data_IF_845512034187
#
_entry.id   IF_845512034187
#
_cell.length_a   1.000
_cell.length_b   1.000
_cell.length_c   1.000
_cell.angle_alpha   90.00
_cell.angle_beta   90.00
_cell.angle_gamma   90.00
#
_symmetry.space_group_name_H-M   'P 1'
#
loop_
_entity.id
_entity.type
_entity.pdbx_description
1 polymer ?
#
# COMPACT_ATOMS: atom_id res chain seq x y z
N UNK A 1 -2.21 -20.51 -30.03
CA UNK A 1 -3.20 -19.83 -28.96
C UNK A 1 -3.60 -20.95 -28.66
N UNK A 2 -3.39 -21.35 -27.49
CA UNK A 2 -4.00 -22.32 -26.96
C UNK A 2 -4.86 -21.90 -25.65
N UNK A 3 -6.48 -21.94 -25.38
CA UNK A 3 -7.14 -21.40 -24.26
C UNK A 3 -6.48 -21.69 -22.90
N UNK A 4 -5.48 -22.37 -22.81
CA UNK A 4 -4.91 -22.92 -21.62
C UNK A 4 -3.73 -21.70 -21.55
N UNK A 5 -3.56 -21.25 -22.37
CA UNK A 5 -2.06 -20.01 -22.73
C UNK A 5 -2.99 -19.03 -22.28
N UNK A 6 -4.14 -18.42 -22.53
CA UNK A 6 -4.94 -17.57 -21.89
C UNK A 6 -4.83 -17.69 -20.33
N UNK A 7 -5.69 -18.97 -19.99
CA UNK A 7 -5.94 -19.24 -18.48
C UNK A 7 -5.01 -19.13 -17.35
N UNK A 8 -3.62 -19.25 -17.98
CA UNK A 8 -2.68 -19.62 -16.95
C UNK A 8 -2.28 -18.18 -16.68
N UNK A 9 -2.00 -17.13 -17.18
CA UNK A 9 -1.64 -15.57 -16.84
C UNK A 9 -2.67 -15.12 -16.03
N UNK A 10 -4.20 -15.56 -16.00
CA UNK A 10 -5.42 -15.07 -15.45
C UNK A 10 -5.49 -16.03 -14.07
N UNK A 11 -4.88 -17.02 -14.09
CA UNK A 11 -4.93 -18.03 -12.94
C UNK A 11 -3.34 -17.43 -12.26
N UNK A 12 -2.15 -17.11 -12.28
CA UNK A 12 -1.62 -16.51 -11.87
C UNK A 12 -1.74 -14.62 -11.45
N UNK A 13 -2.43 -14.43 -11.83
CA UNK A 13 -2.95 -12.68 -11.59
C UNK A 13 -4.04 -13.33 -10.22
N UNK A 14 -4.74 -14.26 -10.50
CA UNK A 14 -5.62 -14.92 -8.87
C UNK A 14 -4.44 -15.27 -8.16
N UNK A 15 -3.91 -15.95 -8.27
CA UNK A 15 -2.57 -15.65 -6.74
C UNK A 15 -1.75 -15.08 -6.20
N UNK A 16 -1.76 -13.88 -7.15
CA UNK A 16 -0.60 -12.41 -6.75
C UNK A 16 -2.16 -12.02 -6.23
N UNK A 17 -3.04 -11.89 -6.39
CA UNK A 17 -4.11 -10.70 -6.34
C UNK A 17 -4.80 -11.41 -4.85
N UNK A 18 -4.89 -12.32 -4.77
CA UNK A 18 -5.22 -13.30 -3.45
C UNK A 18 -4.95 -12.38 -1.90
N UNK A 19 -3.49 -12.18 -1.85
CA UNK A 19 -3.48 -12.17 -0.60
C UNK A 19 -3.33 -10.10 -0.44
N UNK A 20 -3.69 -9.71 -1.51
CA UNK A 20 -4.07 -8.69 -1.13
C UNK A 20 -5.85 -7.97 -0.75
N UNK A 21 -6.44 -9.57 -1.29
CA UNK A 21 -7.98 -9.64 -0.26
C UNK A 21 -8.19 -9.91 0.86
N UNK A 22 -7.39 -10.84 1.03
CA UNK A 22 -7.12 -12.08 2.61
C UNK A 22 -5.76 -12.13 2.84
N UNK A 23 -5.02 -11.35 3.68
CA UNK A 23 -3.69 -11.50 4.09
C UNK A 23 -3.05 -12.94 4.38
N UNK A 24 -4.54 -14.16 5.21
CA UNK A 24 -3.86 -15.33 6.04
C UNK A 24 -3.17 -15.84 3.88
N UNK A 25 -3.77 -15.38 2.08
CA UNK A 25 -3.35 -16.39 1.37
C UNK A 25 -2.11 -15.59 0.65
N UNK A 26 -1.13 -15.22 1.78
CA UNK A 26 0.20 -14.70 1.65
C UNK A 26 1.29 -16.04 0.97
N UNK A 27 0.97 -17.11 1.13
CA UNK A 27 1.96 -18.36 0.68
C UNK A 27 1.48 -18.54 -1.09
N UNK A 28 0.67 -17.85 -1.30
CA UNK A 28 0.44 -18.10 -2.36
C UNK A 28 0.89 -17.11 -3.57
N UNK A 29 1.26 -16.19 -3.20
CA UNK A 29 2.71 -15.46 -3.77
C UNK A 29 3.46 -15.73 -4.30
N UNK A 30 4.16 -16.71 -3.44
CA UNK A 30 5.30 -17.86 -3.85
C UNK A 30 5.47 -18.33 -4.78
N UNK A 31 4.06 -18.52 -5.20
CA UNK A 31 4.19 -19.31 -6.96
C UNK A 31 3.09 -18.90 -7.88
N UNK A 32 2.83 -17.64 -7.57
CA UNK A 32 2.12 -16.73 -8.50
C UNK A 32 2.24 -16.54 -9.55
N UNK A 33 4.07 -16.41 -10.16
CA UNK A 33 4.74 -15.95 -10.88
C UNK A 33 4.98 -17.46 -11.94
N UNK A 34 4.82 -18.44 -10.97
CA UNK A 34 5.32 -19.33 -12.23
C UNK A 34 4.57 -20.59 -13.08
N UNK A 35 3.18 -19.90 -13.32
CA UNK A 35 2.29 -19.97 -14.57
C UNK A 35 2.67 -19.26 -15.48
N UNK A 36 3.25 -17.82 -15.17
CA UNK A 36 3.36 -17.18 -16.09
C UNK A 36 4.57 -16.98 -16.64
N UNK A 37 5.70 -17.49 -15.94
CA UNK A 37 7.25 -18.02 -16.98
C UNK A 37 6.58 -19.47 -17.42
N UNK A 38 5.91 -19.75 -17.20
CA UNK A 38 5.57 -21.16 -18.28
C UNK A 38 5.48 -20.48 -19.85
N UNK A 39 4.09 -19.47 -19.73
CA UNK A 39 3.87 -19.58 -20.96
C UNK A 39 4.39 -18.30 -21.73
N UNK A 40 5.37 -17.74 -20.95
CA UNK A 40 6.56 -16.41 -21.65
C UNK A 40 7.79 -17.49 -22.40
N UNK A 41 8.20 -18.72 -22.03
CA UNK A 41 9.02 -19.55 -22.39
C UNK A 41 8.37 -20.12 -23.33
N UNK A 42 7.22 -20.67 -23.78
CA UNK A 42 6.49 -21.10 -24.66
C UNK A 42 5.95 -20.43 -25.91
N UNK A 43 5.86 -19.12 -25.75
CA UNK A 43 5.88 -18.07 -26.27
C UNK A 43 6.44 -18.31 -27.88
N UNK A 44 5.43 -18.41 -28.95
CA UNK A 44 6.11 -18.34 -30.05
C UNK A 44 6.87 -17.24 -30.50
N UNK A 45 6.35 -16.01 -30.09
CA UNK A 45 6.77 -14.32 -30.10
C UNK A 45 7.26 -14.00 -29.18
N UNK A 46 8.03 -12.84 -29.26
CA UNK A 46 8.09 -12.03 -28.23
C UNK A 46 7.00 -10.71 -27.50
N UNK A 47 6.27 -10.27 -28.75
CA UNK A 47 4.76 -9.90 -28.79
C UNK A 47 3.89 -10.54 -28.02
N UNK A 48 3.63 -11.82 -27.97
CA UNK A 48 2.68 -13.27 -27.37
C UNK A 48 3.33 -13.32 -26.27
N UNK A 49 4.67 -13.42 -25.22
CA UNK A 49 4.86 -13.62 -24.17
C UNK A 49 4.54 -11.73 -23.54
N UNK A 50 4.85 -10.84 -24.17
CA UNK A 50 4.35 -9.65 -23.97
C UNK A 50 2.64 -9.49 -23.18
N UNK A 51 1.92 -10.04 -24.46
CA UNK A 51 0.86 -10.15 -23.88
C UNK A 51 0.22 -10.83 -22.95
N UNK A 52 0.62 -12.36 -22.42
CA UNK A 52 0.39 -12.77 -21.37
C UNK A 52 0.98 -12.08 -20.37
N UNK A 53 2.20 -11.23 -20.25
CA UNK A 53 1.95 -10.25 -18.97
C UNK A 53 1.23 -9.24 -19.07
N UNK A 54 0.82 -8.72 -20.05
CA UNK A 54 -0.64 -7.76 -20.03
C UNK A 54 -1.64 -8.53 -19.34
N UNK A 55 -1.94 -9.58 -19.83
CA UNK A 55 -3.05 -10.57 -19.41
C UNK A 55 -3.24 -10.59 -18.10
N UNK A 56 -1.97 -11.12 -17.60
CA UNK A 56 -1.59 -11.29 -16.03
C UNK A 56 -2.07 -10.15 -15.33
N UNK A 57 -1.43 -8.41 -15.51
CA UNK A 57 -1.30 -7.28 -14.55
C UNK A 57 -2.63 -7.29 -14.96
N UNK A 58 -3.61 -7.27 -15.97
CA UNK A 58 -4.84 -6.61 -16.23
C UNK A 58 -5.64 -7.24 -15.27
N UNK A 59 -5.70 -8.27 -15.21
CA UNK A 59 -6.45 -9.62 -14.31
C UNK A 59 -6.12 -9.11 -12.65
N UNK A 60 -4.84 -8.89 -12.64
CA UNK A 60 -4.11 -8.91 -11.35
C UNK A 60 -4.87 -7.30 -10.92
N UNK A 61 -4.97 -6.43 -11.32
CA UNK A 61 -5.77 -5.15 -10.92
C UNK A 61 -7.06 -5.09 -11.50
N UNK A 62 -7.61 -5.84 -11.90
CA UNK A 62 -9.32 -5.78 -11.81
C UNK A 62 -9.55 -6.77 -11.01
N UNK A 63 -8.72 -7.97 -10.26
CA UNK A 63 -9.07 -8.30 -9.28
C UNK A 63 -8.78 -7.77 -7.69
N UNK A 64 -7.42 -7.21 -7.48
CA UNK A 64 -7.06 -6.56 -6.15
C UNK A 64 -7.67 -4.73 -6.20
N UNK A 65 -7.38 -4.37 -7.59
CA UNK A 65 -8.14 -2.87 -7.02
C UNK A 65 -9.72 -2.99 -7.68
N UNK A 66 -10.59 -3.67 -7.19
CA UNK A 66 -12.01 -3.61 -7.82
C UNK A 66 -13.25 -3.30 -6.92
N UNK A 67 -12.27 -2.37 -6.00
CA UNK A 67 -13.09 -1.22 -4.81
C UNK A 67 -12.74 0.23 -5.31
N UNK A 68 -11.80 -0.04 -6.12
CA UNK A 68 -11.47 1.61 -7.13
C UNK A 68 -12.72 2.02 -8.30
N UNK A 69 -13.16 1.13 -8.69
CA UNK A 69 -14.64 1.43 -9.52
C UNK A 69 -15.20 2.33 -8.44
N UNK A 70 -15.35 1.72 -7.73
CA UNK A 70 -15.96 2.43 -6.43
C UNK A 70 -15.89 3.80 -5.91
N UNK A 71 -14.70 3.92 -5.29
CA UNK A 71 -14.19 5.28 -5.11
C UNK A 71 -14.29 6.35 -6.70
N UNK A 72 -14.47 6.14 -7.77
CA UNK A 72 -14.22 6.54 -8.84
C UNK A 72 -15.12 7.40 -8.62
N UNK A 73 -16.36 6.74 -8.70
CA UNK A 73 -17.96 7.06 -8.51
C UNK A 73 -17.99 8.04 -7.26
N UNK A 74 -17.58 7.82 -6.08
CA UNK A 74 -17.88 8.30 -4.92
C UNK A 74 -17.23 9.68 -4.76
N UNK A 75 -16.11 9.38 -5.14
CA UNK A 75 -15.15 10.40 -4.73
C UNK A 75 -15.49 11.41 -6.24
N UNK A 76 -15.17 11.22 -7.28
CA UNK A 76 -15.44 11.65 -8.92
C UNK A 76 -16.86 12.17 -8.86
N UNK A 77 -17.80 11.93 -8.76
CA UNK A 77 -19.07 12.20 -8.82
C UNK A 77 -19.38 11.67 -10.34
N UNK A 78 -19.01 10.60 -10.66
CA UNK A 78 -19.13 9.89 -11.89
C UNK A 78 -20.08 8.92 -12.06
N UNK A 79 -21.43 8.70 -12.46
CA UNK A 79 -22.06 8.04 -12.88
C UNK A 79 -21.06 6.41 -13.17
N UNK A 80 -21.90 5.22 -11.62
CA UNK A 80 -21.13 3.95 -11.91
C UNK A 80 -20.63 3.40 -13.34
N UNK A 81 -21.44 3.19 -14.37
CA UNK A 81 -21.05 2.91 -15.57
C UNK A 81 -19.22 2.90 -16.08
N UNK A 82 -19.63 4.87 -16.08
CA UNK A 82 -18.46 5.32 -16.18
C UNK A 82 -17.01 5.34 -15.59
N UNK A 83 -17.15 5.17 -14.23
CA UNK A 83 -16.35 4.73 -13.29
C UNK A 83 -16.19 3.36 -13.64
N UNK A 84 -16.45 2.76 -13.99
CA UNK A 84 -16.09 1.23 -14.40
C UNK A 84 -15.10 1.03 -14.95
N UNK A 85 -15.54 2.08 -16.44
CA UNK A 85 -14.95 2.24 -17.71
C UNK A 85 -13.54 2.87 -17.37
N UNK A 86 -13.52 3.81 -16.66
CA UNK A 86 -12.41 4.45 -15.97
C UNK A 86 -11.41 3.33 -15.32
N UNK A 87 -11.94 2.70 -14.56
CA UNK A 87 -11.36 1.57 -13.89
C UNK A 87 -10.72 -0.01 -15.00
N UNK A 88 -11.14 0.09 -16.13
CA UNK A 88 -10.89 -0.88 -16.93
C UNK A 88 -9.80 -0.04 -17.78
N UNK A 89 -10.13 1.23 -17.93
CA UNK A 89 -8.66 1.55 -18.52
C UNK A 89 -7.54 1.77 -17.77
N UNK A 90 -7.63 2.44 -16.31
CA UNK A 90 -6.47 1.85 -15.47
C UNK A 90 -6.18 0.68 -15.28
N UNK A 91 -6.74 -0.40 -15.28
CA UNK A 91 -6.16 -1.44 -14.78
C UNK A 91 -5.30 -2.24 -16.18
N UNK A 92 -5.94 -1.16 -17.56
CA UNK A 92 -4.84 -2.09 -18.97
C UNK A 92 -3.77 -1.27 -19.01
N UNK A 93 -3.82 0.29 -18.27
CA UNK A 93 -2.62 1.18 -18.27
C UNK A 93 -1.73 0.43 -17.37
N UNK A 94 -2.10 0.26 -16.24
CA UNK A 94 -1.11 -0.34 -15.03
C UNK A 94 -0.20 -1.35 -15.11
N UNK A 95 -1.77 -2.48 -15.80
CA UNK A 95 -0.89 -3.82 -16.79
C UNK A 95 0.68 -3.75 -17.53
N UNK A 96 1.02 -2.46 -17.96
CA UNK A 96 1.89 -2.43 -18.98
C UNK A 96 3.12 -2.50 -17.99
N UNK A 97 3.62 -2.61 -17.10
CA UNK A 97 4.54 -2.84 -15.70
C UNK A 97 4.49 -4.28 -16.17
N UNK A 98 3.49 -5.42 -15.73
CA UNK A 98 3.79 -6.75 -15.86
C UNK A 98 4.07 -7.07 -17.80
N UNK A 99 3.68 -6.37 -18.79
CA UNK A 99 3.93 -6.42 -20.07
C UNK A 99 5.26 -6.29 -20.09
N UNK A 100 5.92 -5.28 -19.54
CA UNK A 100 7.29 -4.91 -19.54
C UNK A 100 8.34 -6.05 -18.52
N UNK A 101 7.44 -6.64 -17.71
CA UNK A 101 8.24 -7.77 -17.03
C UNK A 101 8.69 -9.08 -17.97
N UNK A 102 7.44 -8.85 -18.40
CA UNK A 102 7.60 -10.19 -19.40
C UNK A 102 8.58 -10.21 -20.82
N UNK A 103 8.61 -8.82 -21.10
CA UNK A 103 9.49 -8.64 -22.26
C UNK A 103 10.74 -9.14 -21.76
N UNK A 104 11.19 -8.67 -20.37
CA UNK A 104 12.40 -8.38 -19.96
C UNK A 104 12.51 -10.21 -19.74
N UNK A 105 11.74 -10.62 -19.06
CA UNK A 105 12.30 -12.30 -18.78
C UNK A 105 12.26 -13.32 -20.38
N UNK A 106 11.56 -12.48 -21.26
CA UNK A 106 11.33 -12.82 -22.24
C UNK A 106 12.94 -13.18 -23.43
N UNK A 107 13.55 -12.01 -23.02
CA UNK A 107 14.66 -11.16 -24.01
C UNK A 107 15.97 -11.50 -23.39
N UNK A 108 15.97 -11.21 -21.76
CA UNK A 108 17.04 -11.50 -20.80
C UNK A 108 16.87 -13.40 -20.61
N UNK A 109 16.28 -13.41 -20.37
CA UNK A 109 16.03 -14.87 -20.16
C UNK A 109 16.13 -15.16 -18.48
N UNK A 110 16.29 -16.28 -17.91
CA UNK A 110 16.58 -16.34 -16.26
C UNK A 110 17.82 -15.86 -15.42
N UNK A 111 19.00 -16.27 -16.03
CA UNK A 111 19.89 -15.91 -16.03
C UNK A 111 20.31 -16.73 -14.79
N UNK A 112 21.95 -16.64 -14.08
CA UNK A 112 22.20 -17.54 -13.46
C UNK A 112 22.00 -17.90 -12.27
N UNK A 113 20.84 -18.90 -11.26
CA UNK A 113 20.62 -19.04 -10.56
C UNK A 113 19.13 -18.65 -10.69
N UNK A 114 18.90 -17.81 -11.57
CA UNK A 114 17.72 -17.76 -11.72
C UNK A 114 17.34 -16.35 -11.38
N UNK A 115 18.53 -15.59 -10.88
CA UNK A 115 18.11 -14.09 -10.58
C UNK A 115 17.86 -13.21 -11.24
N UNK A 116 17.73 -13.34 -12.94
CA UNK A 116 17.40 -12.56 -13.62
C UNK A 116 16.10 -11.74 -13.23
N UNK A 117 14.82 -12.79 -13.37
CA UNK A 117 13.63 -11.90 -13.09
C UNK A 117 13.27 -11.46 -11.62
N UNK A 118 13.94 -11.28 -10.64
CA UNK A 118 13.81 -10.49 -9.58
C UNK A 118 14.74 -9.15 -9.90
N UNK A 119 15.65 -9.15 -10.50
CA UNK A 119 16.35 -8.23 -11.15
C UNK A 119 15.52 -7.20 -11.73
N UNK A 120 15.11 -7.49 -12.81
CA UNK A 120 13.96 -7.24 -13.69
C UNK A 120 12.79 -6.58 -13.01
N UNK A 121 12.14 -7.10 -12.14
CA UNK A 121 11.14 -6.71 -10.99
C UNK A 121 11.55 -5.77 -10.27
N UNK A 122 12.36 -5.44 -9.61
CA UNK A 122 12.20 -4.95 -8.51
C UNK A 122 12.80 -3.04 -9.10
N UNK A 123 13.40 -3.39 -10.06
CA UNK A 123 13.60 -1.66 -10.97
C UNK A 123 11.86 -1.28 -11.38
N UNK A 124 11.23 -2.38 -11.91
CA UNK A 124 10.09 -1.99 -12.58
C UNK A 124 8.98 -1.35 -10.87
N UNK A 125 9.18 -1.80 -10.26
CA UNK A 125 8.62 -1.74 -8.88
C UNK A 125 8.80 -0.42 -8.55
N UNK A 126 9.95 0.40 -8.24
CA UNK A 126 10.67 1.23 -8.17
C UNK A 126 10.47 2.47 -9.59
N UNK A 127 10.24 2.09 -10.43
CA UNK A 127 10.55 3.32 -11.61
C UNK A 127 8.86 3.32 -12.32
N UNK A 128 8.51 2.32 -12.35
CA UNK A 128 7.22 2.44 -12.93
C UNK A 128 6.13 3.33 -12.28
N UNK A 129 5.41 4.61 -13.33
CA UNK A 129 4.70 5.30 -12.75
C UNK A 129 3.43 4.63 -12.08
N UNK A 130 2.87 4.43 -10.84
CA UNK A 130 1.69 3.85 -10.41
C UNK A 130 1.01 4.87 -9.46
N UNK A 131 -0.30 4.82 -9.67
CA UNK A 131 -0.97 5.59 -9.26
C UNK A 131 -1.13 5.46 -7.62
N UNK A 132 -1.58 3.95 -7.54
CA UNK A 132 -1.51 3.72 -6.36
C UNK A 132 -0.17 2.33 -6.20
N UNK A 133 0.52 3.06 -5.65
CA UNK A 133 1.84 2.05 -5.37
C UNK A 133 1.45 0.69 -4.43
N UNK A 134 2.09 -0.31 -5.01
CA UNK A 134 2.18 -1.46 -4.45
C UNK A 134 3.24 -2.53 -5.26
N UNK A 135 4.17 -3.15 -4.25
CA UNK A 135 4.67 -4.10 -3.88
C UNK A 135 4.41 -5.48 -3.87
N UNK A 136 5.26 -6.45 -4.25
CA UNK A 136 5.20 -8.13 -4.29
C UNK A 136 4.96 -8.06 -2.72
N UNK A 137 6.24 -7.71 -1.85
CA UNK A 137 6.40 -7.21 -0.86
C UNK A 137 4.92 -6.96 0.01
N UNK A 138 3.94 -6.40 -0.44
CA UNK A 138 2.90 -5.97 0.30
C UNK A 138 1.92 -7.70 0.54
N UNK A 139 2.09 -8.43 -0.24
CA UNK A 139 1.39 -9.93 -0.19
C UNK A 139 1.43 -10.59 1.18
N UNK A 140 2.68 -10.05 1.42
CA UNK A 140 3.98 -10.74 2.75
C UNK A 140 3.24 -10.52 3.99
N UNK A 141 2.31 -8.90 4.18
CA UNK A 141 2.15 -8.62 5.22
C UNK A 141 1.30 -9.06 6.49
N UNK A 142 1.36 -10.17 6.60
CA UNK A 142 0.45 -11.26 7.33
C UNK A 142 1.88 -12.04 7.88
N UNK A 143 2.92 -12.12 6.87
CA UNK A 143 4.25 -12.76 7.58
C UNK A 143 5.07 -11.70 7.96
N UNK A 144 4.94 -11.00 9.07
CA UNK A 144 5.92 -9.97 9.70
C UNK A 144 7.08 -10.30 9.98
N UNK A 145 7.48 -11.58 10.42
CA UNK A 145 8.79 -11.99 10.71
C UNK A 145 9.46 -11.96 9.01
N UNK A 146 8.69 -12.22 8.38
CA UNK A 146 9.65 -12.08 7.03
C UNK A 146 9.84 -10.98 6.40
N UNK A 147 9.02 -9.75 6.40
CA UNK A 147 9.06 -8.63 6.16
C UNK A 147 10.11 -7.45 6.69
N UNK A 148 10.35 -7.76 7.94
CA UNK A 148 10.99 -6.78 8.97
C UNK A 148 12.54 -6.35 8.23
N UNK A 149 13.00 -7.00 6.79
CA UNK A 149 14.00 -6.66 6.57
C UNK A 149 13.53 -5.28 5.22
N UNK A 150 12.63 -4.71 5.49
CA UNK A 150 12.06 -3.33 5.12
C UNK A 150 12.33 -2.26 5.42
N UNK A 151 12.90 -2.56 6.90
CA UNK A 151 14.02 -1.38 7.52
C UNK A 151 15.14 -1.20 6.95
N UNK A 152 15.69 -2.23 6.16
CA UNK A 152 17.22 -1.78 5.43
C UNK A 152 16.90 -1.83 3.93
N UNK A 153 15.92 -2.13 3.47
CA UNK A 153 16.32 -1.87 2.29
C UNK A 153 14.67 -1.98 1.26
N UNK A 154 13.73 -1.05 2.21
CA UNK A 154 12.50 -1.14 1.88
C UNK A 154 11.78 -2.43 1.85
N UNK A 155 10.38 -2.25 0.87
CA UNK A 155 9.58 -3.15 0.25
C UNK A 155 10.76 -4.16 -1.03
N UNK A 156 11.56 -3.69 -1.49
CA UNK A 156 12.19 -4.17 -2.63
C UNK A 156 12.74 -5.82 -2.47
N UNK A 157 13.27 -5.76 -1.01
CA UNK A 157 14.44 -6.84 -0.83
C UNK A 157 12.77 -8.18 -0.87
N UNK A 158 12.19 -7.94 0.31
CA UNK A 158 11.40 -9.03 0.09
C UNK A 158 10.52 -9.07 -0.90
N UNK A 159 10.28 -8.10 -2.25
CA UNK A 159 9.66 -8.65 -3.49
C UNK A 159 10.72 -9.51 -4.06
N UNK A 160 12.35 -8.90 -4.10
CA UNK A 160 13.16 -9.80 -4.78
C UNK A 160 13.28 -11.29 -4.13
N UNK A 161 12.94 -11.34 -3.18
CA UNK A 161 12.79 -12.67 -2.48
C UNK A 161 12.19 -13.88 -2.80
N UNK A 162 10.04 -12.84 -3.22
CA UNK A 162 9.69 -13.62 -3.50
C UNK A 162 9.58 -14.09 -4.69
N UNK A 163 10.37 -13.11 -5.78
CA UNK A 163 10.05 -13.27 -7.10
C UNK A 163 11.46 -14.41 -7.64
N UNK A 164 12.21 -14.06 -6.81
CA UNK A 164 13.35 -15.23 -6.97
C UNK A 164 13.00 -16.59 -6.66
N UNK A 165 12.31 -16.70 -5.58
CA UNK A 165 11.54 -18.12 -5.14
C UNK A 165 10.73 -18.40 -6.29
N UNK A 166 10.05 -17.68 -6.90
CA UNK A 166 9.31 -18.55 -8.17
C UNK A 166 10.14 -18.71 -9.28
N UNK A 167 11.29 -17.80 -9.47
CA UNK A 167 11.99 -18.71 -10.67
C UNK A 167 12.17 -19.61 -10.77
N UNK A 168 12.66 -19.87 -8.73
CA UNK A 168 13.76 -21.14 -8.75
C UNK A 168 12.43 -22.33 -8.76
N UNK A 169 11.52 -22.21 -8.08
CA UNK A 169 10.79 -23.22 -8.38
C UNK A 169 9.95 -23.38 -9.99
N UNK A 170 9.55 -22.52 -10.95
CA UNK A 170 9.54 -22.61 -11.83
C UNK A 170 11.09 -23.36 -12.72
N UNK A 171 12.00 -23.17 -12.34
CA UNK A 171 13.32 -24.16 -13.15
C UNK A 171 13.58 -25.31 -12.26
N UNK A 172 13.20 -25.79 -11.06
CA UNK A 172 12.86 -26.89 -10.14
C UNK A 172 12.17 -27.84 -11.09
N UNK A 173 10.79 -27.05 -11.69
CA UNK A 173 9.77 -27.92 -12.01
C UNK A 173 10.14 -28.23 -13.43
N UNK A 174 10.43 -27.46 -14.42
CA UNK A 174 10.67 -27.44 -16.05
C UNK A 174 12.24 -28.68 -15.89
N UNK A 175 13.12 -28.51 -14.98
CA UNK A 175 14.37 -29.42 -14.85
C UNK A 175 14.41 -30.80 -14.25
N UNK A 176 13.07 -31.00 -14.04
CA UNK A 176 12.67 -32.34 -13.11
C UNK A 176 13.00 -33.41 -13.74
N UNK A 177 13.00 -33.60 -15.18
CA UNK A 177 13.57 -34.82 -16.13
C UNK A 177 14.91 -34.89 -15.86
N UNK A 178 15.95 -34.18 -15.54
CA UNK A 178 17.56 -33.62 -16.07
C UNK A 178 18.08 -34.30 -14.94
N UNK A 179 17.56 -35.15 -14.17
CA UNK A 179 18.25 -35.90 -12.94
C UNK A 179 19.04 -35.72 -11.62
N UNK A 180 19.66 -34.41 -12.12
CA UNK A 180 20.91 -33.63 -11.22
C UNK A 180 20.44 -32.64 -10.21
N UNK A 181 20.83 -32.56 -8.98
CA UNK A 181 20.93 -32.42 -7.68
C UNK A 181 21.07 -30.48 -7.83
N UNK A 182 21.97 -30.23 -8.99
CA UNK A 182 21.86 -28.99 -9.65
C UNK A 182 21.09 -28.12 -9.91
N UNK A 183 20.02 -29.14 -10.55
CA UNK A 183 18.62 -28.30 -10.21
C UNK A 183 18.11 -27.47 -9.17
N UNK A 184 18.08 -27.72 -7.89
CA UNK A 184 17.42 -27.23 -6.70
C UNK A 184 18.45 -26.39 -6.37
N UNK A 185 19.78 -25.81 -7.04
CA UNK A 185 20.83 -24.90 -6.09
C UNK A 185 20.11 -23.31 -6.15
N UNK A 186 19.11 -22.71 -7.57
CA UNK A 186 18.64 -21.89 -7.43
C UNK A 186 17.49 -21.94 -5.86
N UNK A 187 16.52 -23.01 -6.09
CA UNK A 187 16.01 -22.75 -4.95
C UNK A 187 16.71 -23.06 -3.59
N UNK A 188 17.62 -23.86 -3.21
CA UNK A 188 18.45 -23.86 -2.01
C UNK A 188 18.79 -22.31 -1.95
N UNK A 189 19.30 -21.40 -2.62
CA UNK A 189 19.85 -19.84 -2.55
C UNK A 189 18.83 -19.15 -2.60
N UNK A 190 17.70 -18.93 -2.61
CA UNK A 190 16.66 -18.31 -2.31
C UNK A 190 16.16 -18.55 -0.92
N UNK A 191 15.86 -19.73 -0.85
CA UNK A 191 15.15 -20.92 0.47
C UNK A 191 16.19 -19.69 1.65
N UNK A 192 17.26 -19.90 1.69
CA UNK A 192 18.73 -19.83 2.09
C UNK A 192 18.63 -17.75 2.27
N UNK A 193 18.21 -17.22 1.65
CA UNK A 193 18.23 -16.03 1.62
C UNK A 193 16.66 -15.26 2.47
N UNK A 194 15.90 -16.10 2.13
CA UNK A 194 14.37 -16.06 3.09
C UNK A 194 14.31 -16.57 4.40
N UNK A 195 15.50 -17.65 4.31
CA UNK A 195 15.56 -18.10 5.79
C UNK A 195 16.54 -17.06 7.14
N UNK A 196 17.76 -16.26 6.36
CA UNK A 196 18.33 -14.94 6.71
C UNK A 196 17.56 -13.72 6.74
N UNK A 197 16.27 -13.44 6.05
CA UNK A 197 16.16 -12.25 6.09
C UNK A 197 14.29 -12.90 7.40
N UNK A 198 14.40 -14.24 7.67
CA UNK A 198 13.56 -14.95 9.38
C UNK A 198 14.00 -14.45 10.29
N UNK A 199 15.60 -15.20 10.05
CA UNK A 199 16.67 -15.07 11.63
C UNK A 199 16.14 -13.43 12.20
N UNK A 200 16.76 -12.65 10.78
CA UNK A 200 17.03 -11.43 10.99
C UNK A 200 15.50 -10.93 11.89
N UNK A 201 14.29 -10.95 10.68
CA UNK A 201 12.84 -10.29 11.26
C UNK A 201 12.64 -10.63 12.66
N UNK A 202 13.02 -12.19 13.05
CA UNK A 202 12.85 -12.79 14.21
C UNK A 202 13.98 -11.84 15.65
N UNK A 203 14.71 -11.83 15.30
CA UNK A 203 15.61 -11.02 15.96
C UNK A 203 15.45 -9.21 15.86
N UNK A 204 14.52 -8.82 15.08
CA UNK A 204 14.73 -7.36 15.09
C UNK A 204 12.90 -7.30 15.80
N UNK A 205 11.66 -8.06 15.82
CA UNK A 205 10.90 -8.44 16.25
C UNK A 205 11.33 -8.58 17.97
N UNK A 206 12.12 -9.39 18.11
CA UNK A 206 12.37 -9.17 19.87
C UNK A 206 12.96 -7.79 20.53
N UNK A 207 13.92 -7.02 19.64
CA UNK A 207 14.99 -5.99 19.68
C UNK A 207 13.92 -5.07 20.40
N UNK A 208 12.38 -4.75 19.32
CA UNK A 208 11.81 -3.50 19.27
C UNK A 208 10.86 -4.33 20.11
N UNK A 209 10.25 -5.50 20.54
CA UNK A 209 9.46 -5.93 21.76
C UNK A 209 10.26 -5.57 22.61
N UNK A 210 11.65 -5.59 23.31
CA UNK A 210 12.58 -4.82 24.05
C UNK A 210 12.09 -3.78 24.40
N UNK A 211 12.61 -2.72 22.90
CA UNK A 211 12.53 -1.34 23.24
C UNK A 211 11.18 -0.87 23.44
N UNK A 212 10.07 -1.19 23.18
CA UNK A 212 8.64 -0.90 23.30
C UNK A 212 8.31 -1.36 24.84
N UNK A 213 8.67 -2.78 25.49
CA UNK A 213 8.75 -2.43 26.98
C UNK A 213 9.41 -1.46 27.85
N UNK A 214 10.41 -1.20 27.31
CA UNK A 214 11.51 -0.46 28.16
C UNK A 214 10.76 1.33 27.84
N UNK A 215 10.47 1.47 26.84
CA UNK A 215 9.42 2.78 26.55
C UNK A 215 8.98 3.29 27.64
N UNK A 216 8.71 4.69 27.68
CA UNK A 216 7.62 5.37 28.45
C UNK A 216 6.58 5.17 27.64
N UNK A 217 5.13 5.26 28.63
CA UNK A 217 4.25 5.08 27.93
C UNK A 217 3.51 6.16 28.06
N UNK A 218 2.43 6.31 27.14
CA UNK A 218 1.91 7.93 26.96
C UNK A 218 0.54 7.27 26.43
N UNK A 219 -0.69 7.60 27.69
CA UNK A 219 -2.17 7.70 27.41
C UNK A 219 -2.52 8.63 26.44
N UNK A 220 -3.13 7.99 25.49
CA UNK A 220 -3.95 8.64 23.97
C UNK A 220 -4.96 8.68 23.59
N UNK A 221 -5.75 9.49 23.71
CA UNK A 221 -7.11 9.17 23.45
C UNK A 221 -7.70 9.46 21.69
N UNK A 222 -7.78 8.33 21.18
CA UNK A 222 -8.03 8.84 19.61
C UNK A 222 -9.51 8.60 19.40
N UNK A 223 -9.95 9.50 18.38
CA UNK A 223 -11.17 9.71 18.32
C UNK A 223 -11.74 9.24 17.04
N UNK A 224 -12.41 8.65 16.60
CA UNK A 224 -13.27 8.32 15.52
C UNK A 224 -14.52 8.28 15.67
N UNK A 225 -14.23 9.75 14.27
CA UNK A 225 -16.04 10.29 14.73
C UNK A 225 -16.69 9.39 13.79
N UNK A 226 -16.59 8.48 13.03
CA UNK A 226 -17.22 7.52 12.08
C UNK A 226 -18.15 7.92 11.37
N UNK A 227 -17.71 9.16 10.30
CA UNK A 227 -18.71 10.43 9.58
C UNK A 227 -18.35 9.97 8.05
N UNK A 228 -19.30 9.61 7.14
CA UNK A 228 -19.39 9.05 5.99
C UNK A 228 -19.46 9.99 5.07
N UNK A 229 -18.47 9.33 4.18
CA UNK A 229 -17.89 10.66 3.21
C UNK A 229 -18.81 11.27 2.46
N UNK A 230 -19.78 11.18 2.02
CA UNK A 230 -21.15 11.72 1.77
C UNK A 230 -21.47 12.89 2.48
N UNK A 231 -21.25 12.65 3.71
CA UNK A 231 -21.61 14.01 4.75
C UNK A 231 -20.73 14.52 4.89
N UNK A 232 -19.67 14.41 4.97
CA UNK A 232 -18.35 15.21 4.93
C UNK A 232 -18.15 16.49 3.46
N UNK A 233 -17.46 17.52 4.19
CA UNK A 233 -17.65 18.68 3.37
C UNK A 233 -19.12 19.44 2.99
N UNK A 234 -20.19 18.44 3.52
CA UNK A 234 -21.56 19.62 3.88
C UNK A 234 -21.80 20.53 4.48
N UNK A 235 -21.76 22.12 4.11
CA UNK A 235 -21.57 23.09 5.07
C UNK A 235 -22.46 23.05 5.62
N UNK A 236 -23.71 22.39 5.50
CA UNK A 236 -24.70 22.27 6.73
C UNK A 236 -24.69 21.26 7.69
N UNK A 237 -23.67 20.19 7.98
CA UNK A 237 -23.68 19.32 8.47
C UNK A 237 -21.91 19.54 9.38
N UNK A 238 -21.24 20.46 8.77
CA UNK A 238 -19.96 20.92 9.25
C UNK A 238 -20.22 20.87 10.86
N UNK A 239 -21.14 21.64 11.30
CA UNK A 239 -21.11 22.10 12.97
C UNK A 239 -21.57 20.41 13.48
N UNK A 240 -22.35 19.85 13.05
CA UNK A 240 -22.69 18.38 13.95
C UNK A 240 -21.38 17.64 13.20
N UNK A 241 -20.54 17.25 12.59
CA UNK A 241 -19.70 16.51 12.42
C UNK A 241 -18.76 16.88 13.30
N UNK A 242 -18.08 18.33 13.43
CA UNK A 242 -17.01 18.98 14.53
C UNK A 242 -18.07 18.52 16.16
N UNK A 243 -18.92 18.63 16.27
CA UNK A 243 -20.00 18.37 17.89
C UNK A 243 -19.31 17.15 18.05
N UNK A 244 -19.76 16.06 17.01
CA UNK A 244 -19.66 14.76 17.14
C UNK A 244 -18.12 14.25 17.92
N UNK A 245 -16.85 14.99 17.25
CA UNK A 245 -15.45 14.95 17.53
C UNK A 245 -15.61 15.26 19.37
N UNK A 246 -16.15 16.87 19.16
CA UNK A 246 -16.25 17.20 20.58
C UNK A 246 -16.75 16.67 21.95
N UNK A 247 -17.67 16.28 21.42
CA UNK A 247 -18.55 14.65 22.15
C UNK A 247 -17.97 13.43 22.88
N UNK A 248 -17.60 12.63 21.72
CA UNK A 248 -16.20 11.70 22.10
C UNK A 248 -14.89 12.15 22.94
N UNK A 249 -14.53 13.43 22.31
CA UNK A 249 -13.54 13.80 23.29
C UNK A 249 -13.56 13.85 25.22
N UNK A 250 -15.50 14.97 24.99
CA UNK A 250 -15.92 14.51 26.39
C UNK A 250 -15.78 13.40 26.77
N UNK A 251 -16.23 12.36 26.68
CA UNK A 251 -15.83 10.62 27.15
C UNK A 251 -14.52 10.21 27.54
N UNK A 252 -13.89 10.35 27.07
CA UNK A 252 -12.26 10.00 27.36
C UNK A 252 -12.10 10.99 28.50
N UNK A 253 -11.26 9.24 29.20
CA UNK A 253 -10.60 10.06 30.49
C UNK A 253 -9.83 11.09 30.56
N UNK A 254 -8.90 11.73 31.60
CA UNK A 254 -8.28 12.97 31.55
C UNK A 254 -7.02 12.06 30.82
N UNK A 255 -6.68 12.24 29.56
CA UNK A 255 -5.56 11.83 28.60
C UNK A 255 -4.37 13.02 28.28
N UNK A 256 -3.05 13.21 28.43
CA UNK A 256 -2.44 14.13 27.84
C UNK A 256 -2.17 14.10 26.30
N UNK A 257 -3.19 13.34 25.59
CA UNK A 257 -3.04 13.72 24.27
C UNK A 257 -4.30 13.36 23.79
N UNK A 258 -4.96 14.17 22.69
CA UNK A 258 -6.30 13.78 22.28
C UNK A 258 -6.12 13.70 20.57
N UNK A 259 -5.82 12.76 19.91
CA UNK A 259 -5.94 13.05 18.37
C UNK A 259 -7.10 12.74 17.49
N UNK A 260 -7.23 13.94 16.51
CA UNK A 260 -8.66 13.56 15.99
C UNK A 260 -8.35 13.24 14.53
N UNK A 261 -9.18 13.02 13.62
CA UNK A 261 -8.68 12.22 12.02
C UNK A 261 -8.53 13.47 11.48
N UNK A 262 -7.80 12.86 9.98
CA UNK A 262 -7.91 13.69 8.89
C UNK A 262 -8.82 14.90 8.83
N UNK A 263 -8.70 15.86 8.22
CA UNK A 263 -10.54 16.90 8.79
C UNK A 263 -11.26 16.89 9.36
N UNK A 264 -10.69 16.32 10.46
CA UNK A 264 -11.96 16.51 11.78
C UNK A 264 -12.48 18.18 12.13
N UNK A 265 -11.78 18.83 11.27
CA UNK A 265 -12.47 20.31 11.45
C UNK A 265 -12.32 20.97 9.89
N UNK A 266 -14.01 20.73 9.32
CA UNK A 266 -14.39 20.93 8.26
C UNK A 266 -14.46 22.74 7.48
N UNK A 267 -13.17 23.34 8.40
CA UNK A 267 -13.12 24.55 7.55
C UNK A 267 -11.35 24.89 7.05
N UNK A 268 -11.10 26.04 6.49
CA UNK A 268 -10.16 26.22 5.84
C UNK A 268 -9.23 27.43 7.04
N UNK A 269 -8.24 26.83 7.49
CA UNK A 269 -7.44 27.66 9.20
C UNK A 269 -6.77 28.53 8.15
N UNK A 270 -6.49 29.28 8.65
CA UNK A 270 -5.07 30.48 8.25
C UNK A 270 -3.44 29.43 8.69
N UNK A 271 -2.66 29.42 8.34
CA UNK A 271 -1.42 28.65 8.43
C UNK A 271 -1.04 29.04 9.60
N UNK A 272 -1.02 30.75 9.89
CA UNK A 272 -0.20 31.55 10.69
C UNK A 272 -1.14 31.48 12.05
N UNK A 273 -2.72 30.77 11.90
CA UNK A 273 -3.01 30.96 13.38
C UNK A 273 -2.59 30.82 14.75
N UNK A 274 -2.42 31.48 15.71
CA UNK A 274 -1.72 31.59 16.78
C UNK A 274 -2.94 30.69 17.81
N UNK A 275 -4.20 30.95 18.08
CA UNK A 275 -4.85 30.71 18.94
C UNK A 275 -6.19 29.82 17.99
N UNK A 276 -6.55 28.94 17.80
CA UNK A 276 -7.54 27.74 17.55
C UNK A 276 -8.85 28.55 18.04
N UNK A 277 -9.86 28.82 17.37
CA UNK A 277 -11.69 29.30 18.42
C UNK A 277 -11.85 28.53 19.24
N UNK A 278 -12.56 28.64 20.00
CA UNK A 278 -12.82 28.03 21.03
C UNK A 278 -14.02 27.33 20.73
N UNK A 279 -14.94 27.83 19.57
CA UNK A 279 -16.13 26.74 18.82
C UNK A 279 -15.38 25.42 18.21
N UNK A 280 -14.29 25.21 17.58
CA UNK A 280 -13.42 24.40 17.35
C UNK A 280 -13.07 23.41 18.61
N UNK A 281 -12.73 23.91 19.45
CA UNK A 281 -11.98 23.13 20.90
C UNK A 281 -13.31 22.38 21.44
N UNK A 282 -12.52 20.96 21.92
CA UNK A 282 -13.11 19.93 22.78
C UNK A 282 -13.15 20.21 24.32
N UNK A 283 -14.11 19.92 25.19
CA UNK A 283 -13.82 20.36 26.54
C UNK A 283 -13.03 18.92 27.15
N UNK A 284 -11.87 18.97 27.34
CA UNK A 284 -11.01 18.28 28.29
C UNK A 284 -10.87 17.97 29.62
N UNK A 285 -10.78 17.12 30.30
CA UNK A 285 -10.85 16.54 31.43
C UNK A 285 -9.55 16.84 32.22
N UNK A 286 -8.66 17.46 31.44
CA UNK A 286 -7.19 18.15 32.10
C UNK A 286 -6.78 18.97 31.28
N UNK A 287 -6.51 20.09 32.21
CA UNK A 287 -5.87 21.50 31.19
C UNK A 287 -4.59 21.31 30.76
N UNK A 288 -3.88 20.17 30.89
CA UNK A 288 -2.64 19.70 30.55
C UNK A 288 -2.42 18.84 29.10
N UNK A 289 -3.94 18.63 28.80
CA UNK A 289 -4.36 17.92 27.50
C UNK A 289 -3.69 18.90 26.55
N UNK A 290 -3.34 18.16 25.69
CA UNK A 290 -2.95 18.89 24.02
C UNK A 290 -3.53 18.06 23.27
N UNK A 291 -3.95 18.40 22.14
CA UNK A 291 -4.51 17.94 20.42
C UNK A 291 -3.81 18.13 19.67
N UNK A 292 -3.99 17.06 18.89
CA UNK A 292 -3.78 17.05 17.12
C UNK A 292 -5.09 16.82 16.57
N UNK A 293 -4.89 17.68 15.65
CA UNK A 293 -6.36 17.37 14.89
C UNK A 293 -6.13 17.99 13.07
N UNK A 294 -6.59 16.96 12.09
CA UNK A 294 -6.55 17.29 10.88
C UNK A 294 -7.45 18.66 10.03
N UNK A 295 -7.06 19.58 9.44
CA UNK A 295 -7.79 20.51 8.61
C UNK A 295 -7.50 20.79 7.65
N UNK A 296 -7.81 21.60 6.32
CA UNK A 296 -7.84 22.10 5.64
C UNK A 296 -7.01 23.81 6.00
N UNK A 297 -5.32 23.77 5.55
CA UNK A 297 -5.17 25.38 5.81
C UNK A 297 -5.20 26.08 5.00
N UNK A 298 -4.69 27.28 4.79
CA UNK A 298 -4.05 28.43 3.73
C UNK A 298 -3.29 29.45 3.95
N UNK A 299 -2.40 29.75 3.08
CA UNK A 299 -1.62 30.94 3.02
C UNK A 299 -1.59 31.73 2.00
N UNK A 300 -1.94 32.87 2.45
CA UNK A 300 -1.95 34.17 1.53
C UNK A 300 -3.26 35.00 2.08
N UNK A 301 -3.54 35.76 1.38
CA UNK A 301 -5.16 36.38 1.52
C UNK A 301 -6.07 35.79 0.87
N UNK A 302 -7.43 35.65 1.61
CA UNK A 302 -8.31 35.18 0.36
C UNK A 302 -9.24 35.97 -0.64
N UNK A 303 -9.14 34.91 -1.68
CA UNK A 303 -9.67 35.98 -3.16
C UNK A 303 -8.05 36.78 -3.80
N UNK A 304 -7.08 36.27 -3.40
CA UNK A 304 -5.88 36.57 -4.03
C UNK A 304 -5.49 35.05 -4.97
N UNK A 305 -4.99 35.49 -6.62
CA UNK A 305 -4.42 34.38 -7.25
C UNK A 305 -3.38 33.71 -6.45
N UNK A 306 -2.61 34.17 -5.24
CA UNK A 306 -1.19 33.63 -4.66
C UNK A 306 -1.93 32.47 -3.79
N UNK A 307 -3.14 32.31 -3.30
CA UNK A 307 -3.41 31.23 -2.25
C UNK A 307 -3.20 29.95 -2.10
N UNK A 308 -2.14 29.74 -1.12
CA UNK A 308 -1.91 28.41 -1.50
C UNK A 308 -2.66 27.15 -0.20
N UNK A 309 -2.81 26.32 -0.55
CA UNK A 309 -3.97 25.52 0.48
C UNK A 309 -3.28 24.30 0.19
N UNK A 310 -3.31 23.77 2.31
CA UNK A 310 -2.37 22.73 2.39
C UNK A 310 -3.19 21.72 3.10
N UNK A 311 -3.11 20.89 2.99
CA UNK A 311 -3.64 19.46 3.90
C UNK A 311 -3.07 19.65 5.14
N UNK A 312 -3.68 19.70 6.40
CA UNK A 312 -2.49 20.33 7.48
C UNK A 312 -3.15 19.70 9.00
N UNK A 313 -1.51 18.92 9.37
CA UNK A 313 -2.13 18.56 10.94
C UNK A 313 -1.52 19.45 12.11
N UNK A 314 -2.58 20.27 12.96
CA UNK A 314 -2.25 21.00 13.62
C UNK A 314 -2.11 20.33 14.88
N UNK A 315 -1.06 20.82 15.96
CA UNK A 315 -0.83 20.79 17.51
C UNK A 315 -0.98 21.67 17.97
N UNK A 316 -2.01 21.43 19.60
CA UNK A 316 -2.54 23.06 20.01
C UNK A 316 -2.12 22.06 21.58
N UNK A 317 -2.27 23.21 22.53
CA UNK A 317 -2.42 22.77 24.27
C UNK A 317 -4.17 23.32 24.28
N UNK A 318 -4.65 22.75 25.38
CA UNK A 318 -5.88 22.59 25.55
C UNK A 318 -6.82 23.77 25.60
N UNK A 319 -6.02 25.30 25.52
CA UNK A 319 -6.69 26.36 25.52
C UNK A 319 -6.68 27.06 23.82
N UNK A 320 -6.01 25.97 23.01
CA UNK A 320 -6.33 26.04 21.61
C UNK A 320 -5.20 27.10 21.43
N UNK A 321 -3.98 27.25 21.91
CA UNK A 321 -2.70 28.13 21.23
C UNK A 321 -2.02 26.56 20.31
N UNK A 322 -1.54 27.41 19.12
CA UNK A 322 -0.74 26.63 18.24
C UNK A 322 0.89 26.36 18.13
N UNK A 323 0.92 25.21 18.72
CA UNK A 323 2.16 25.06 18.92
C UNK A 323 3.14 24.52 18.02
N UNK A 324 2.77 23.59 17.10
CA UNK A 324 2.89 23.31 15.45
C UNK A 324 1.86 23.26 14.27
N UNK A 325 2.23 23.21 13.32
CA UNK A 325 1.71 22.45 12.24
C UNK A 325 2.41 22.03 11.43
N UNK A 326 1.77 20.97 10.58
CA UNK A 326 2.46 20.46 9.59
C UNK A 326 2.14 20.02 8.24
N UNK A 327 2.35 20.05 7.19
CA UNK A 327 1.62 20.15 5.73
C UNK A 327 2.14 18.70 5.05
N UNK A 328 1.28 17.75 4.62
CA UNK A 328 0.93 16.70 3.89
C UNK A 328 1.68 17.45 2.39
#
# INVERSE_FOLDING_TARGET
>A
VTILNIFLPVFAAALLAAPFLEPSFFPLAWIAFVPLFGVIQQARTVKLAVLYGWLMGFAAHLIGFYWLAYTISAFGGFPHAVSILVFIVYAGLQAIQMALFALLVRVGGFGPLRIFPPLFWVPLEFLFPLLFPWHVANSQVAFSSFIQTADLVGPYGASFIVMWTNAAIYHAWIARKDGGLRRYLPLTCSTLAMLVSLVYGIARLQSVGQEMAAARKLSIGAVQGNIDIDLKWNPALAQKNLAKHRELTGKLDAVPLVIWPESAIEAFIPEDLQVLPSEFLPTFKSEQSFLIFGAKSYRGKPGQPEIKMFNTAFFTDAKGRVLAHYHK
#
